data_IF_292629817772
#
_entry.id   IF_292629817772
#
_cell.length_a   1.000
_cell.length_b   1.000
_cell.length_c   1.000
_cell.angle_alpha   90.00
_cell.angle_beta   90.00
_cell.angle_gamma   90.00
#
_symmetry.space_group_name_H-M   'P 1'
#
loop_
_entity.id
_entity.type
_entity.pdbx_description
1 polymer ?
#
# COMPACT_ATOMS: atom_id res chain seq x y z
N UNK A 1 -30.60 -3.82 2.18
CA UNK A 1 -28.74 -4.02 1.79
C UNK A 1 -28.37 -3.35 1.05
N UNK A 2 -27.21 -2.35 1.72
CA UNK A 2 -26.47 -0.93 0.69
C UNK A 2 -26.23 -1.76 -0.43
N UNK A 3 -25.60 -0.93 -1.63
CA UNK A 3 -24.81 -1.43 -3.00
C UNK A 3 -23.70 -1.55 -2.51
N UNK A 4 -22.75 -1.03 -1.32
CA UNK A 4 -21.31 -0.89 -1.01
C UNK A 4 -20.52 -1.47 0.08
N UNK A 5 -19.77 -2.47 -0.13
CA UNK A 5 -18.84 -2.85 1.21
C UNK A 5 -18.92 -1.47 2.08
N UNK A 6 -18.51 -1.95 3.28
CA UNK A 6 -17.89 -1.08 4.56
C UNK A 6 -16.82 -1.25 4.12
N UNK A 7 -15.55 -1.59 3.43
CA UNK A 7 -14.76 -1.30 3.06
C UNK A 7 -14.34 -0.37 2.15
N UNK A 8 -13.23 -0.01 1.99
CA UNK A 8 -12.27 0.59 1.18
C UNK A 8 -11.14 0.31 1.10
N UNK A 9 -10.23 0.55 0.35
CA UNK A 9 -9.07 -0.17 -0.27
C UNK A 9 -8.45 0.74 -0.72
N UNK A 10 -6.93 1.14 0.00
CA UNK A 10 -6.23 2.39 -1.10
C UNK A 10 -4.79 1.23 -1.49
N UNK A 11 -4.15 1.89 -1.91
CA UNK A 11 -3.25 0.54 -2.87
C UNK A 11 -2.07 1.90 -3.00
N UNK A 12 -0.88 1.84 -2.42
CA UNK A 12 0.21 2.50 -3.57
C UNK A 12 1.57 1.60 -3.64
N UNK A 13 2.84 2.32 -4.41
CA UNK A 13 3.96 1.06 -4.04
C UNK A 13 4.65 2.10 -3.81
N UNK A 14 5.98 1.38 -3.75
CA UNK A 14 7.59 1.47 -3.67
C UNK A 14 8.57 0.57 -4.44
N UNK A 15 9.05 1.60 -5.13
CA UNK A 15 10.26 1.11 -6.18
C UNK A 15 9.33 1.00 -7.20
N UNK A 16 10.58 1.28 -8.17
CA UNK A 16 9.93 0.95 -9.90
C UNK A 16 9.61 0.00 -10.38
N UNK A 17 8.67 -0.67 -11.02
CA UNK A 17 8.17 -1.73 -11.82
C UNK A 17 8.63 -2.55 -12.53
N UNK A 18 9.98 -1.54 -13.19
CA UNK A 18 10.85 -1.57 -14.03
C UNK A 18 11.96 -3.19 -14.18
N UNK A 19 11.48 -4.07 -15.25
CA UNK A 19 12.74 -5.08 -15.09
C UNK A 19 13.84 -4.53 -15.89
N UNK A 20 13.71 -3.63 -16.79
CA UNK A 20 14.86 -3.48 -18.11
C UNK A 20 16.06 -2.87 -17.13
N UNK A 21 16.14 -1.82 -16.25
CA UNK A 21 16.78 -1.18 -15.16
C UNK A 21 16.65 -1.66 -14.14
N UNK A 22 17.49 -2.00 -13.21
CA UNK A 22 17.28 -2.80 -12.28
C UNK A 22 17.86 -1.77 -10.94
N UNK A 23 17.10 -1.10 -10.03
CA UNK A 23 18.11 -0.15 -9.24
C UNK A 23 18.86 -1.04 -8.00
N UNK A 24 19.76 -1.05 -7.86
CA UNK A 24 20.54 -2.16 -7.26
C UNK A 24 20.46 -1.65 -5.82
N UNK A 25 20.24 -0.49 -5.46
CA UNK A 25 19.85 0.50 -4.06
C UNK A 25 18.74 -0.39 -3.53
N UNK A 26 17.71 -0.50 -4.42
CA UNK A 26 16.29 -0.92 -4.30
C UNK A 26 15.84 -1.71 -5.11
N UNK A 27 16.17 -3.26 -5.15
CA UNK A 27 16.00 -4.29 -6.42
C UNK A 27 14.88 -4.89 -5.92
N UNK A 28 13.56 -4.16 -5.36
CA UNK A 28 11.89 -5.13 -5.07
C UNK A 28 10.90 -3.73 -5.38
N UNK A 29 10.09 -4.68 -5.81
CA UNK A 29 9.23 -3.30 -6.14
C UNK A 29 7.74 -3.99 -4.83
N UNK A 30 6.96 -3.14 -4.23
CA UNK A 30 6.19 -3.42 -3.20
C UNK A 30 4.98 -3.18 -3.16
N UNK A 31 3.77 -3.57 -3.40
CA UNK A 31 2.47 -2.90 -3.64
C UNK A 31 1.74 -3.08 -2.41
N UNK A 32 1.45 -2.32 -1.28
CA UNK A 32 0.93 -2.24 -0.02
C UNK A 32 -0.66 -2.00 -0.55
N UNK A 33 -1.29 -2.21 0.56
CA UNK A 33 -2.66 -2.31 0.30
C UNK A 33 -3.26 -1.94 1.40
N UNK A 34 -3.87 -0.94 1.90
CA UNK A 34 -4.31 -0.51 3.12
C UNK A 34 -5.94 -0.49 3.23
N UNK A 35 -6.72 -1.50 3.89
CA UNK A 35 -7.95 -2.23 4.51
C UNK A 35 -8.34 -1.46 5.20
N UNK A 36 -9.20 -0.55 4.98
CA UNK A 36 -10.41 0.09 6.41
C UNK A 36 -11.75 -0.49 6.22
N UNK A 37 -12.22 -0.13 7.62
CA UNK A 37 -13.53 0.59 7.48
C UNK A 37 -13.72 1.66 7.44
N UNK A 38 -14.50 1.80 6.60
CA UNK A 38 -15.35 3.37 6.21
C UNK A 38 -15.66 4.64 7.65
N UNK A 39 -16.22 3.87 8.41
CA UNK A 39 -16.15 4.86 9.38
C UNK A 39 -14.61 4.81 9.85
N UNK A 40 -13.66 3.70 10.69
CA UNK A 40 -12.55 4.17 11.14
C UNK A 40 -11.94 5.15 10.18
N UNK A 41 -11.66 5.15 8.84
CA UNK A 41 -11.05 6.18 7.68
C UNK A 41 -11.58 7.57 7.74
N UNK A 42 -12.83 7.31 7.80
CA UNK A 42 -13.33 9.28 7.58
C UNK A 42 -13.70 9.48 8.93
N UNK A 43 -14.11 8.65 10.24
CA UNK A 43 -14.28 9.72 11.41
C UNK A 43 -12.71 9.54 11.96
N UNK A 44 -11.17 7.99 11.46
CA UNK A 44 -10.43 8.35 12.42
C UNK A 44 -9.27 8.90 11.34
N UNK A 45 -8.65 8.19 10.18
CA UNK A 45 -7.43 8.61 9.71
C UNK A 45 -7.43 9.88 9.06
N UNK A 46 -8.20 10.42 8.46
CA UNK A 46 -9.02 11.37 7.39
C UNK A 46 -8.76 12.63 8.81
N UNK A 47 -9.35 12.78 9.66
CA UNK A 47 -9.20 13.95 10.55
C UNK A 47 -8.05 13.99 11.55
N UNK A 48 -7.09 12.79 12.08
CA UNK A 48 -6.15 12.68 12.25
C UNK A 48 -4.93 13.22 11.17
N UNK A 49 -4.70 13.10 10.58
CA UNK A 49 -3.82 13.09 8.84
C UNK A 49 -3.98 14.83 8.57
N UNK A 50 -5.02 15.47 9.43
CA UNK A 50 -6.00 16.87 9.38
C UNK A 50 -5.13 17.46 10.12
N UNK A 51 -5.15 16.99 11.23
CA UNK A 51 -4.84 17.78 12.68
C UNK A 51 -3.27 17.64 12.37
N UNK A 52 -2.78 16.42 12.21
CA UNK A 52 -1.40 16.24 11.93
C UNK A 52 -0.68 17.83 10.94
N UNK A 53 -1.08 17.62 9.49
CA UNK A 53 -1.13 18.66 8.87
C UNK A 53 -0.84 20.38 9.59
N UNK A 54 -2.13 20.50 9.97
CA UNK A 54 -2.34 21.54 10.76
C UNK A 54 -0.95 22.26 11.86
N UNK A 55 -0.48 21.09 12.50
CA UNK A 55 0.30 21.42 13.34
C UNK A 55 1.74 21.78 12.55
N UNK A 56 2.27 21.02 11.71
CA UNK A 56 3.57 20.81 10.97
C UNK A 56 3.35 22.19 10.14
N UNK A 57 2.37 22.45 9.04
CA UNK A 57 2.45 23.11 8.12
C UNK A 57 1.58 24.29 7.94
N UNK A 58 0.34 24.43 9.33
CA UNK A 58 -0.64 25.41 8.86
C UNK A 58 -1.55 25.26 8.22
N UNK A 59 -1.67 24.84 7.37
CA UNK A 59 -2.83 24.23 6.67
C UNK A 59 -2.92 22.48 6.01
N UNK A 60 -4.10 21.92 6.00
CA UNK A 60 -3.77 20.58 4.76
C UNK A 60 -3.83 20.41 3.48
N UNK A 61 -2.98 21.38 3.07
CA UNK A 61 -2.80 20.98 1.71
C UNK A 61 -1.59 20.13 1.29
N UNK A 62 -0.81 20.00 2.44
CA UNK A 62 0.90 19.05 1.93
C UNK A 62 0.57 18.05 2.14
N UNK A 63 0.89 17.12 0.95
CA UNK A 63 0.66 15.63 0.21
C UNK A 63 1.97 15.05 1.48
N UNK A 64 1.45 14.49 1.64
CA UNK A 64 2.46 13.41 3.10
C UNK A 64 2.94 12.11 2.30
N UNK A 65 4.10 12.64 1.23
CA UNK A 65 4.58 11.59 0.14
C UNK A 65 6.21 11.29 0.97
N UNK A 66 6.51 9.81 1.21
CA UNK A 66 7.56 9.60 1.38
C UNK A 66 8.75 9.58 1.19
N UNK A 67 8.94 9.81 -0.08
CA UNK A 67 10.26 10.07 -1.37
C UNK A 67 10.71 11.59 -0.89
N UNK A 68 9.86 12.34 -0.51
CA UNK A 68 10.00 14.08 -0.33
C UNK A 68 10.08 13.86 1.14
N UNK A 69 9.10 13.38 2.09
CA UNK A 69 9.90 13.31 4.02
C UNK A 69 10.83 12.83 4.09
N UNK A 70 11.56 11.82 3.52
CA UNK A 70 13.00 11.08 3.48
C UNK A 70 14.23 12.42 2.58
N UNK A 71 13.65 12.27 1.62
CA UNK A 71 14.63 13.76 1.28
C UNK A 71 14.78 15.15 1.26
N UNK A 72 13.60 15.51 2.75
CA UNK A 72 13.59 16.46 2.93
C UNK A 72 13.61 17.75 1.92
N UNK A 73 12.28 17.28 0.99
CA UNK A 73 11.96 18.29 -0.06
C UNK A 73 11.17 18.96 -0.19
N UNK A 74 10.76 19.95 -0.91
CA UNK A 74 9.74 21.03 -0.91
C UNK A 74 9.16 21.38 0.58
N UNK A 75 7.86 21.47 0.68
CA UNK A 75 7.30 21.67 2.06
C UNK A 75 7.81 20.98 3.41
N UNK A 76 8.39 19.68 3.23
CA UNK A 76 9.71 18.99 4.18
C UNK A 76 10.80 19.33 4.48
N UNK A 77 10.96 20.85 3.85
CA UNK A 77 12.41 21.52 3.87
C UNK A 77 12.13 22.22 5.65
N UNK A 78 11.36 22.03 5.88
CA UNK A 78 10.89 22.44 7.38
C UNK A 78 11.89 21.58 8.57
N UNK A 79 12.14 19.99 7.94
CA UNK A 79 12.95 18.95 8.83
C UNK A 79 14.26 19.25 8.79
N UNK A 80 14.85 20.39 8.86
CA UNK A 80 16.50 20.84 9.42
C UNK A 80 17.22 20.57 9.84
N UNK A 81 16.71 19.78 10.86
CA UNK A 81 17.19 19.12 12.31
C UNK A 81 17.15 17.64 12.09
N UNK A 82 18.04 16.95 12.37
CA UNK A 82 17.93 15.60 12.96
C UNK A 82 16.43 15.21 14.22
N UNK A 83 16.39 15.68 14.88
CA UNK A 83 15.58 15.71 16.29
C UNK A 83 14.36 16.25 15.63
N UNK A 84 13.85 17.18 14.83
CA UNK A 84 12.90 17.56 14.00
C UNK A 84 12.44 16.39 13.53
N UNK A 85 13.33 15.80 12.53
CA UNK A 85 12.86 14.77 11.63
C UNK A 85 12.25 13.56 12.18
N UNK A 86 13.39 13.07 13.42
CA UNK A 86 13.25 11.95 14.03
C UNK A 86 11.66 12.43 14.89
N UNK A 87 12.01 13.58 15.37
CA UNK A 87 10.22 13.55 16.02
C UNK A 87 9.07 13.91 15.12
N UNK A 88 9.00 14.45 14.10
CA UNK A 88 7.79 14.11 12.91
C UNK A 88 7.55 12.81 12.51
N UNK A 89 9.02 11.89 12.00
CA UNK A 89 8.49 10.57 12.18
C UNK A 89 7.98 9.53 13.09
N UNK A 90 8.75 9.66 14.34
CA UNK A 90 7.41 9.08 15.09
C UNK A 90 6.13 9.54 15.05
N UNK A 91 5.45 11.09 15.10
CA UNK A 91 4.51 11.21 14.95
C UNK A 91 3.67 10.50 14.35
N UNK A 92 4.38 10.22 13.04
CA UNK A 92 3.63 9.59 11.83
C UNK A 92 3.72 8.39 11.95
N UNK A 93 4.87 7.71 13.00
CA UNK A 93 4.80 5.92 13.30
C UNK A 93 4.00 5.87 13.77
N UNK A 94 3.28 7.05 15.01
CA UNK A 94 2.54 6.50 16.37
C UNK A 94 0.84 6.53 15.21
N UNK A 95 0.60 7.44 14.82
CA UNK A 95 -0.02 7.78 13.74
C UNK A 95 -0.95 6.03 12.97
N UNK A 96 0.44 5.99 12.36
CA UNK A 96 -0.13 4.24 12.10
C UNK A 96 -0.23 3.14 13.06
N UNK A 97 0.53 3.54 14.15
CA UNK A 97 0.26 2.45 14.94
C UNK A 97 -1.51 2.66 15.63
N UNK A 98 -2.24 3.50 16.13
CA UNK A 98 -3.07 3.77 16.48
C UNK A 98 -4.19 3.52 15.49
N UNK A 99 -3.86 3.84 13.75
CA UNK A 99 -5.05 3.77 12.95
C UNK A 99 -5.42 2.12 12.68
N UNK A 100 -7.03 2.06 12.80
CA UNK A 100 -7.26 0.63 12.94
C UNK A 100 -7.37 0.44 11.44
N UNK A 101 -6.76 -0.90 11.04
CA UNK A 101 -6.65 -1.03 9.35
C UNK A 101 -6.05 -2.39 9.32
N UNK A 102 -6.85 -3.14 8.16
CA UNK A 102 -6.08 -4.70 8.02
C UNK A 102 -4.87 -4.34 6.56
N UNK A 103 -3.50 -4.89 6.48
CA UNK A 103 -2.56 -4.21 5.65
C UNK A 103 -1.94 -5.70 4.81
N UNK A 104 -2.21 -5.46 3.68
CA UNK A 104 -1.68 -7.00 3.14
C UNK A 104 -0.39 -5.76 2.27
N UNK A 105 0.67 -6.66 1.84
CA UNK A 105 1.66 -6.63 1.07
C UNK A 105 2.09 -7.44 0.03
N UNK A 106 2.57 -7.23 -1.30
CA UNK A 106 3.03 -7.87 -2.35
C UNK A 106 4.21 -7.15 -2.47
N UNK A 107 5.28 -8.23 -2.41
CA UNK A 107 6.62 -7.59 -2.58
C UNK A 107 7.15 -8.91 -3.74
N UNK A 108 7.67 -8.08 -4.85
CA UNK A 108 8.74 -8.58 -5.93
C UNK A 108 9.76 -8.73 -6.16
N UNK A 109 11.09 -9.78 -5.97
CA UNK A 109 12.37 -9.69 -6.26
C UNK A 109 12.91 -9.81 -7.62
N UNK A 110 13.32 -8.62 -8.09
CA UNK A 110 13.41 -7.70 -9.11
C UNK A 110 14.47 -9.13 -9.84
N UNK A 111 15.57 -8.90 -9.64
CA UNK A 111 16.38 -10.04 -9.59
C UNK A 111 16.66 -11.54 -9.59
N UNK A 112 15.96 -12.22 -8.50
CA UNK A 112 15.14 -13.38 -8.77
C UNK A 112 14.22 -13.75 -9.66
N UNK A 113 13.49 -12.55 -10.05
CA UNK A 113 12.69 -12.76 -11.04
C UNK A 113 12.66 -12.92 -12.45
N UNK A 114 13.65 -11.98 -13.01
CA UNK A 114 14.05 -12.06 -14.28
C UNK A 114 15.03 -13.02 -14.45
N UNK A 115 15.99 -13.48 -13.51
CA UNK A 115 16.54 -14.95 -13.90
C UNK A 115 15.90 -16.42 -13.88
N UNK A 116 14.70 -16.55 -13.41
CA UNK A 116 14.18 -17.35 -13.09
C UNK A 116 12.83 -17.77 -14.07
N UNK A 117 12.65 -16.64 -15.15
CA UNK A 117 11.33 -16.47 -15.86
C UNK A 117 12.24 -16.12 -17.35
N UNK A 118 12.18 -16.85 -18.49
CA UNK A 118 12.43 -16.41 -19.59
C UNK A 118 11.89 -15.65 -20.20
N UNK A 119 10.51 -15.04 -19.66
CA UNK A 119 9.47 -14.07 -19.82
C UNK A 119 8.56 -13.67 -18.97
N UNK A 120 9.77 -12.50 -18.32
CA UNK A 120 9.07 -12.37 -16.69
C UNK A 120 7.85 -11.14 -16.69
N UNK A 121 6.79 -11.57 -16.49
CA UNK A 121 5.50 -10.67 -15.99
C UNK A 121 5.45 -9.80 -15.61
N UNK A 122 4.96 -8.48 -15.87
CA UNK A 122 5.40 -6.89 -14.78
C UNK A 122 5.02 -7.27 -13.36
N UNK A 123 6.10 -7.14 -12.96
CA UNK A 123 6.00 -6.69 -11.19
C UNK A 123 4.90 -6.14 -11.10
N UNK A 124 4.28 -5.24 -11.49
CA UNK A 124 3.14 -4.48 -11.01
C UNK A 124 1.30 -5.64 -10.88
N UNK A 125 1.97 -5.79 -12.11
CA UNK A 125 0.46 -7.03 -12.54
C UNK A 125 0.40 -8.60 -11.66
N UNK A 126 1.70 -8.83 -11.56
CA UNK A 126 1.85 -9.86 -10.68
C UNK A 126 1.06 -9.66 -9.10
N UNK A 127 2.14 -8.42 -8.30
CA UNK A 127 1.92 -7.77 -6.80
C UNK A 127 0.41 -7.67 -6.43
N UNK A 128 -0.44 -6.74 -7.75
CA UNK A 128 -1.87 -6.76 -8.27
C UNK A 128 -2.52 -7.78 -7.37
N UNK A 129 -2.47 -8.85 -8.54
CA UNK A 129 -3.06 -10.39 -8.51
C UNK A 129 -2.75 -11.05 -6.81
N UNK A 130 -1.95 -10.94 -6.74
CA UNK A 130 -1.15 -11.44 -4.88
C UNK A 130 -2.24 -10.64 -4.01
N UNK A 131 -2.21 -9.52 -4.17
CA UNK A 131 -3.01 -8.34 -3.22
C UNK A 131 -4.72 -9.03 -3.80
N UNK A 132 -5.22 -8.71 -4.77
CA UNK A 132 -6.83 -8.77 -4.67
C UNK A 132 -6.99 -9.97 -4.19
N UNK A 133 -6.67 -11.26 -4.79
CA UNK A 133 -6.52 -12.47 -3.90
C UNK A 133 -6.70 -12.34 -2.32
N UNK A 134 -5.78 -11.80 -2.06
CA UNK A 134 -5.53 -11.83 0.06
C UNK A 134 -6.57 -10.80 0.18
N UNK A 135 -7.03 -9.54 -0.05
CA UNK A 135 -8.09 -8.91 -0.18
C UNK A 135 -9.37 -9.56 -0.45
N UNK A 136 -9.81 -10.28 -0.78
CA UNK A 136 -10.80 -11.29 -0.84
C UNK A 136 -10.92 -12.03 0.30
N UNK A 137 -9.69 -12.73 0.14
CA UNK A 137 -9.71 -13.54 1.51
C UNK A 137 -9.88 -13.20 2.60
N UNK A 138 -9.36 -12.04 3.02
CA UNK A 138 -9.45 -10.94 4.45
C UNK A 138 -10.83 -10.67 4.48
N UNK A 139 -11.83 -10.04 3.67
CA UNK A 139 -13.35 -9.59 3.19
C UNK A 139 -13.84 -10.52 3.17
N UNK A 140 -13.81 -11.76 2.85
CA UNK A 140 -14.48 -13.44 3.20
C UNK A 140 -14.58 -13.63 4.58
N UNK A 141 -13.29 -12.98 5.04
CA UNK A 141 -12.71 -13.99 6.90
C UNK A 141 -13.79 -13.28 7.52
N UNK A 142 -14.24 -11.73 7.12
CA UNK A 142 -15.11 -10.55 8.38
C UNK A 142 -16.55 -10.62 7.69
N UNK A 143 -16.45 -11.10 6.62
CA UNK A 143 -18.40 -11.44 6.41
C UNK A 143 -18.40 -10.35 5.08
N UNK A 144 -17.77 -9.45 4.39
CA UNK A 144 -17.70 -8.54 3.83
C UNK A 144 -17.86 -9.06 2.49
N UNK A 145 -18.11 -9.68 1.86
CA UNK A 145 -18.04 -10.28 0.00
C UNK A 145 -19.27 -10.07 -0.60
N UNK A 146 -20.50 -10.18 -0.32
CA UNK A 146 -21.71 -9.99 -1.36
C UNK A 146 -21.48 -8.17 -2.00
N UNK A 147 -21.45 -7.56 -1.23
CA UNK A 147 -21.49 -5.94 -1.34
C UNK A 147 -19.89 -5.25 -2.40
N UNK A 148 -20.40 -4.71 -3.34
CA UNK A 148 -18.44 -4.20 -4.04
C UNK A 148 -18.13 -3.25 -3.29
N UNK A 149 -16.83 -3.88 -3.00
CA UNK A 149 -15.44 -3.13 -2.80
C UNK A 149 -15.07 -2.30 -3.67
N UNK A 150 -14.32 -1.50 -3.13
CA UNK A 150 -13.57 -0.13 -4.25
C UNK A 150 -11.75 -0.21 -3.45
N UNK A 151 -11.24 -0.41 -4.77
CA UNK A 151 -10.22 -0.38 -4.96
C UNK A 151 -9.37 0.86 -5.04
N UNK A 152 -9.18 1.97 -4.29
CA UNK A 152 -8.40 3.17 -4.62
C UNK A 152 -6.78 3.05 -4.99
N UNK A 153 -6.36 3.74 -6.52
CA UNK A 153 -4.99 3.38 -6.76
C UNK A 153 -4.61 4.92 -7.49
N UNK A 154 -3.28 5.16 -7.04
CA UNK A 154 -3.00 6.48 -7.87
C UNK A 154 -3.08 6.32 -9.19
N UNK A 155 -3.08 7.67 -9.84
CA UNK A 155 -3.22 7.85 -11.59
C UNK A 155 -1.45 7.65 -11.71
N UNK A 156 -0.93 6.94 -12.59
CA UNK A 156 0.23 6.91 -12.99
C UNK A 156 0.70 7.44 -14.69
N UNK A 157 -0.71 7.74 -15.76
CA UNK A 157 -1.07 8.48 -17.10
C UNK A 157 -1.62 7.69 -17.26
N UNK A 158 -2.61 8.12 -19.04
CA UNK A 158 -3.37 7.57 -19.47
C UNK A 158 -3.18 5.87 -19.85
N UNK A 159 -2.13 5.91 -19.84
CA UNK A 159 -1.42 4.23 -20.63
C UNK A 159 -1.42 3.29 -19.35
N UNK A 160 -0.27 3.75 -18.67
CA UNK A 160 -0.46 2.88 -17.05
C UNK A 160 -1.89 2.65 -16.78
N UNK A 161 -3.02 3.72 -16.68
CA UNK A 161 -3.93 3.67 -15.88
C UNK A 161 -5.18 2.87 -17.05
N UNK A 162 -4.89 2.79 -18.15
CA UNK A 162 -5.56 1.84 -18.77
C UNK A 162 -4.95 0.14 -18.97
N UNK A 163 -3.55 0.00 -18.70
CA UNK A 163 -3.17 -1.57 -18.58
C UNK A 163 -3.05 -1.90 -17.22
N UNK A 164 -3.46 -1.26 -16.31
CA UNK A 164 -3.31 -1.06 -15.00
C UNK A 164 -4.92 -1.71 -14.66
N UNK A 165 -6.02 -1.01 -15.25
CA UNK A 165 -7.03 -1.03 -15.85
C UNK A 165 -7.92 -2.56 -15.56
N UNK A 166 -6.98 -2.76 -17.08
CA UNK A 166 -6.85 -4.11 -18.35
C UNK A 166 -6.53 -5.51 -16.96
N UNK A 167 -5.51 -5.27 -16.89
CA UNK A 167 -5.24 -6.34 -15.71
C UNK A 167 -6.04 -6.50 -13.98
N UNK A 168 -6.71 -5.52 -13.72
CA UNK A 168 -7.81 -5.60 -12.42
C UNK A 168 -8.69 -6.38 -12.92
N UNK A 169 -9.22 -6.01 -14.14
CA UNK A 169 -10.62 -6.27 -14.22
C UNK A 169 -9.90 -7.94 -14.69
N UNK A 170 -9.30 -8.39 -14.88
CA UNK A 170 -8.77 -10.21 -15.49
C UNK A 170 -8.89 -10.61 -14.64
N UNK A 171 -8.23 -9.93 -13.66
CA UNK A 171 -7.83 -10.84 -11.92
C UNK A 171 -9.64 -11.33 -11.28
N UNK A 172 -10.09 -9.83 -11.74
CA UNK A 172 -11.77 -9.69 -11.15
C UNK A 172 -12.36 -11.03 -11.51
N UNK A 173 -12.30 -10.68 -12.92
CA UNK A 173 -13.05 -11.91 -13.87
C UNK A 173 -12.78 -13.19 -13.50
N UNK A 174 -12.04 -13.82 -12.81
CA UNK A 174 -11.48 -15.36 -13.03
C UNK A 174 -10.19 -15.56 -13.44
N UNK A 175 -9.24 -14.42 -13.75
CA UNK A 175 -8.24 -14.78 -13.93
C UNK A 175 -6.95 -15.13 -12.43
N UNK A 176 -7.88 -15.25 -11.47
CA UNK A 176 -7.11 -15.55 -10.29
C UNK A 176 -6.93 -16.83 -9.63
N UNK A 177 -6.51 -16.97 -8.43
CA UNK A 177 -5.87 -18.84 -7.83
C UNK A 177 -7.49 -19.37 -7.68
N UNK A 178 -8.48 -18.93 -7.46
CA UNK A 178 -9.85 -19.21 -7.35
C UNK A 178 -11.07 -19.48 -8.42
N UNK A 179 -10.85 -19.09 -9.43
CA UNK A 179 -11.52 -19.25 -10.89
C UNK A 179 -12.47 -18.14 -10.41
N UNK A 180 -12.77 -17.41 -9.87
CA UNK A 180 -14.21 -17.10 -9.30
C UNK A 180 -13.74 -15.39 -9.67
N UNK A 181 -15.31 -14.76 -9.56
CA UNK A 181 -15.31 -13.51 -9.92
C UNK A 181 -15.04 -12.87 -8.25
N UNK A 182 -14.37 -11.50 -8.41
CA UNK A 182 -13.83 -10.81 -7.27
C UNK A 182 -14.97 -9.17 -7.48
N UNK A 183 -15.77 -9.37 -6.23
CA UNK A 183 -16.83 -7.98 -6.24
C UNK A 183 -15.75 -7.12 -6.22
N UNK A 184 -15.14 -6.78 -6.66
CA UNK A 184 -14.24 -5.23 -6.64
C UNK A 184 -14.12 -4.20 -8.25
N UNK A 185 -13.97 -2.90 -7.86
CA UNK A 185 -14.18 -1.86 -8.48
C UNK A 185 -13.04 -1.22 -8.79
N UNK A 186 -12.17 -0.81 -9.36
CA UNK A 186 -10.68 0.36 -9.21
C UNK A 186 -11.30 1.54 -9.66
N UNK A 187 -10.71 2.40 -8.53
CA UNK A 187 -10.84 3.52 -8.87
C UNK A 187 -9.39 4.49 -8.98
N UNK A 188 -9.06 5.46 -9.61
CA UNK A 188 -7.99 6.18 -10.21
C UNK A 188 -8.30 7.77 -9.46
N UNK A 189 -7.60 7.58 -8.80
CA UNK A 189 -7.12 9.50 -7.87
C UNK A 189 -6.05 9.79 -8.49
N UNK A 190 -6.67 11.28 -8.68
CA UNK A 190 -5.45 12.27 -9.23
C UNK A 190 -4.31 12.11 -8.48
N UNK A 191 -2.95 12.41 -8.44
CA UNK A 191 -1.54 12.45 -7.69
C UNK A 191 -2.18 13.77 -6.97
N UNK A 192 -2.55 14.81 -7.24
CA UNK A 192 -3.34 15.87 -6.82
C UNK A 192 -4.17 15.69 -5.63
N UNK A 193 -4.94 14.43 -5.68
CA UNK A 193 -6.00 14.03 -4.41
C UNK A 193 -5.51 14.08 -3.15
N UNK A 194 -5.72 15.05 -2.35
CA UNK A 194 -5.26 14.89 -0.75
C UNK A 194 -5.51 13.67 0.55
N UNK A 195 -5.61 12.41 -0.79
CA UNK A 195 -6.42 11.21 0.33
C UNK A 195 -5.40 11.09 0.79
N UNK A 196 -5.80 10.81 2.31
CA UNK A 196 -5.70 10.28 3.22
C UNK A 196 -4.81 8.92 3.19
N UNK A 197 -5.99 7.87 2.50
CA UNK A 197 -5.83 6.81 2.14
C UNK A 197 -4.42 6.14 1.69
N UNK A 198 -4.43 7.01 0.62
CA UNK A 198 -3.23 6.90 -0.40
C UNK A 198 -1.83 7.26 0.04
N UNK A 199 -1.99 8.06 0.81
CA UNK A 199 -0.44 8.77 1.91
C UNK A 199 -0.63 7.53 2.71
N UNK A 200 -1.07 6.91 3.30
CA UNK A 200 -0.94 6.34 4.42
C UNK A 200 -0.11 5.08 3.69
N UNK A 201 -0.73 4.52 2.50
CA UNK A 201 -0.31 3.30 1.74
C UNK A 201 1.26 3.47 1.10
N UNK A 202 1.44 5.03 0.41
CA UNK A 202 2.54 5.37 0.65
C UNK A 202 3.51 5.05 1.38
N UNK A 203 3.42 5.86 2.92
CA UNK A 203 4.13 5.71 4.02
C UNK A 203 4.06 4.30 4.61
N UNK A 204 4.44 3.45 4.04
CA UNK A 204 4.10 2.26 4.86
C UNK A 204 4.35 1.41 3.63
N UNK A 205 4.82 1.52 2.31
CA UNK A 205 5.26 0.36 0.96
C UNK A 205 6.51 -0.05 1.21
N UNK A 206 7.35 1.05 1.36
CA UNK A 206 9.04 1.28 1.79
C UNK A 206 9.06 1.20 2.69
N UNK A 207 9.16 0.66 4.14
CA UNK A 207 9.53 -0.18 5.33
C UNK A 207 9.29 -1.44 4.75
N UNK A 208 8.23 -2.29 4.59
CA UNK A 208 8.18 -3.56 3.95
C UNK A 208 9.63 -3.79 2.82
N UNK A 209 9.89 -3.32 1.87
CA UNK A 209 10.66 -3.79 1.21
C UNK A 209 11.90 -3.51 1.80
N UNK A 210 12.59 -2.64 2.35
CA UNK A 210 13.47 -1.92 3.23
C UNK A 210 13.79 -3.21 4.24
N UNK A 211 12.94 -3.78 4.95
CA UNK A 211 12.90 -4.79 5.49
C UNK A 211 13.63 -6.17 4.76
N UNK A 212 12.74 -6.26 3.72
CA UNK A 212 12.70 -7.47 2.76
C UNK A 212 14.39 -7.53 2.15
N UNK A 213 15.30 -6.21 1.73
CA UNK A 213 16.66 -6.39 1.33
C UNK A 213 17.42 -5.89 2.73
N UNK A 214 16.74 -5.78 3.94
CA UNK A 214 17.95 -5.79 4.94
C UNK A 214 17.35 -5.98 6.01
N UNK A 215 17.35 -7.18 6.46
CA UNK A 215 16.61 -8.06 7.89
C UNK A 215 16.88 -8.05 9.09
N UNK A 216 18.26 -7.73 9.19
CA UNK A 216 19.26 -7.59 10.17
C UNK A 216 19.32 -6.00 10.59
N UNK A 217 18.81 -5.13 9.59
CA UNK A 217 19.01 -3.32 10.03
C UNK A 217 17.82 -3.22 11.43
N UNK A 218 17.45 -2.55 12.10
CA UNK A 218 16.53 -2.32 13.05
C UNK A 218 15.54 -1.06 11.78
N UNK A 219 14.08 -1.08 11.98
CA UNK A 219 12.72 -0.95 11.24
C UNK A 219 11.93 -0.65 11.91
N UNK A 220 11.47 0.35 12.87
CA UNK A 220 10.81 0.72 13.71
C UNK A 220 9.27 1.01 12.87
N UNK A 221 9.53 1.51 11.90
CA UNK A 221 8.17 1.56 10.78
C UNK A 221 7.70 0.18 10.99
N UNK A 222 8.48 -0.73 10.15
CA UNK A 222 8.06 -1.89 10.08
C UNK A 222 7.82 -3.21 11.03
N UNK A 223 8.31 -2.48 12.10
CA UNK A 223 7.59 -3.00 13.54
C UNK A 223 6.59 -2.85 14.17
N UNK A 224 5.95 -1.22 13.39
CA UNK A 224 4.76 -0.84 13.66
C UNK A 224 3.87 -1.80 12.72
N UNK A 225 3.87 -1.79 11.68
CA UNK A 225 3.54 -2.20 10.47
C UNK A 225 3.08 -3.84 10.54
N UNK A 226 4.18 -4.66 11.18
CA UNK A 226 4.17 -6.06 11.24
C UNK A 226 2.67 -6.58 12.09
N UNK A 227 2.53 -5.28 12.96
CA UNK A 227 1.01 -5.87 13.77
C UNK A 227 -0.14 -5.90 13.30
N UNK A 228 -0.38 -4.94 12.31
CA UNK A 228 -1.50 -4.62 10.77
C UNK A 228 -1.58 -5.54 10.14
N UNK A 229 -0.51 -6.71 9.89
CA UNK A 229 -0.80 -7.84 8.52
C UNK A 229 -2.04 -8.26 8.58
N UNK A 230 -2.96 -8.86 7.63
CA UNK A 230 -3.64 -9.52 7.88
C UNK A 230 -2.72 -11.17 8.37
N UNK A 231 -3.59 -11.74 8.99
CA UNK A 231 -3.54 -13.01 9.87
C UNK A 231 -4.30 -14.21 9.25
N UNK A 232 -4.01 -15.41 9.04
CA UNK A 232 -4.63 -16.10 9.57
C UNK A 232 -5.12 -16.74 10.84
N UNK A 233 -6.13 -17.78 11.04
CA UNK A 233 -6.65 -17.93 12.27
C UNK A 233 -5.86 -18.84 13.12
N UNK A 234 -3.99 -18.42 12.73
CA UNK A 234 -3.04 -19.63 13.42
C UNK A 234 -2.28 -17.98 13.70
N UNK A 235 -2.46 -16.73 13.50
CA UNK A 235 -1.82 -15.60 13.84
C UNK A 235 -0.76 -15.52 12.91
N UNK A 236 -0.41 -16.50 11.28
CA UNK A 236 0.69 -16.56 10.99
C UNK A 236 0.13 -15.20 9.27
N UNK A 237 1.23 -14.36 9.20
CA UNK A 237 1.02 -13.43 8.19
C UNK A 237 1.85 -13.66 6.75
N UNK A 238 2.88 -14.48 7.35
CA UNK A 238 3.87 -15.34 5.49
C UNK A 238 2.81 -15.83 4.86
N UNK A 239 2.36 -15.52 3.67
CA UNK A 239 1.78 -16.07 2.79
C UNK A 239 0.43 -15.67 2.66
N UNK A 240 -0.18 -14.42 3.75
CA UNK A 240 -1.63 -14.26 4.30
C UNK A 240 -1.65 -12.40 3.94
N UNK A 241 -0.83 -12.05 5.02
CA UNK A 241 -0.45 -10.17 4.95
C UNK A 241 0.30 -10.02 3.95
N UNK A 242 1.47 -10.59 3.98
CA UNK A 242 2.91 -10.59 3.13
C UNK A 242 2.97 -11.55 2.18
N UNK A 243 3.15 -11.37 1.09
CA UNK A 243 3.56 -12.44 -0.50
C UNK A 243 4.58 -11.85 -0.64
N UNK A 244 5.97 -12.43 -0.24
CA UNK A 244 7.20 -11.91 -1.00
C UNK A 244 7.70 -13.30 -2.52
N UNK A 245 7.64 -13.18 -3.50
CA UNK A 245 7.94 -13.15 -5.00
C UNK A 245 9.47 -13.02 -5.68
N UNK A 246 9.50 -14.07 -6.57
CA UNK A 246 9.84 -15.55 -6.37
C UNK A 246 10.72 -15.79 -4.92
#
# INVERSE_FOLDING_TARGET
MGQFSEYIVFVDESGDHGLKTIDQNYPVFVLAFCIFRKVDYADGLVPTFKHFKFKHFGHDQVILHETDIRKDRGDFSILKTREKKEAFLNELTDIVAATQFAFIASVIRKEPLREKYTNPENPYHLALGFGLERIFYYLRGVGATEQKTHIVVEKRGSQEDSELELEFRRVCDGQNRHRCALPFEVVFADKKSNSAGLQMADLIARPIGMRILRPEQPNRAYDTIENKFYRNGRGRFDGWGLKCFP
#
